data_IF_344575566534
#
_entry.id   IF_344575566534
#
_cell.length_a   1.000
_cell.length_b   1.000
_cell.length_c   1.000
_cell.angle_alpha   90.00
_cell.angle_beta   90.00
_cell.angle_gamma   90.00
#
_symmetry.space_group_name_H-M   'P 1'
#
loop_
_entity.id
_entity.type
_entity.pdbx_description
1 polymer ?
#
# COMPACT_ATOMS: atom_id res chain seq x y z
N UNK A 1 -7.10 15.72 -8.01
CA UNK A 1 -6.96 14.49 -6.87
C UNK A 1 -5.44 13.62 -7.23
N UNK A 2 -4.84 13.66 -5.97
CA UNK A 2 -3.74 12.59 -6.00
C UNK A 2 -3.86 11.36 -5.98
N UNK A 3 -2.96 10.70 -6.79
CA UNK A 3 -2.79 9.25 -6.92
C UNK A 3 -1.45 8.85 -6.21
N UNK A 4 -1.24 7.88 -5.51
CA UNK A 4 -0.20 7.51 -5.39
C UNK A 4 -0.05 6.03 -5.63
N UNK A 5 1.48 5.68 -6.23
CA UNK A 5 1.84 4.55 -6.98
C UNK A 5 2.09 4.22 -5.87
N UNK A 6 2.63 2.75 -4.95
CA UNK A 6 3.24 2.31 -4.15
C UNK A 6 3.85 0.88 -4.76
N UNK A 7 5.52 0.92 -4.95
CA UNK A 7 6.16 -0.52 -5.14
C UNK A 7 6.79 -1.45 -4.70
N UNK A 8 6.36 -2.30 -4.42
CA UNK A 8 6.66 -3.02 -3.79
C UNK A 8 7.91 -3.92 -4.39
N UNK A 9 8.33 -3.61 -5.45
CA UNK A 9 9.05 -4.33 -6.37
C UNK A 9 10.66 -3.69 -5.72
N UNK A 10 11.77 -4.47 -5.42
CA UNK A 10 13.24 -4.01 -5.36
C UNK A 10 13.65 -3.57 -6.80
N UNK A 11 13.16 -4.02 -8.36
CA UNK A 11 13.59 -3.18 -9.08
C UNK A 11 12.61 -2.05 -9.93
N UNK A 12 13.62 -1.20 -9.34
CA UNK A 12 12.69 0.00 -9.50
C UNK A 12 12.74 0.31 -11.47
N UNK A 13 12.99 -0.19 -12.30
CA UNK A 13 13.18 0.16 -13.56
C UNK A 13 12.19 -1.33 -14.27
N UNK A 14 11.68 -2.07 -13.53
CA UNK A 14 11.14 -3.60 -14.12
C UNK A 14 9.88 -3.37 -14.21
N UNK A 15 9.10 -4.25 -14.54
CA UNK A 15 7.99 -4.80 -14.81
C UNK A 15 6.81 -4.09 -14.18
N UNK A 16 7.04 -4.04 -12.49
CA UNK A 16 6.05 -2.95 -11.52
C UNK A 16 6.00 -1.63 -11.43
N UNK A 17 7.47 -1.89 -11.91
CA UNK A 17 7.82 0.16 -11.51
C UNK A 17 7.24 0.51 -12.99
N UNK A 18 7.60 -0.34 -14.51
CA UNK A 18 6.89 0.32 -15.57
C UNK A 18 5.37 0.24 -15.36
N UNK A 19 4.70 -0.84 -15.38
CA UNK A 19 3.38 -0.68 -15.22
C UNK A 19 2.26 -0.10 -13.74
N UNK A 20 3.16 0.60 -13.11
CA UNK A 20 2.79 2.07 -12.30
C UNK A 20 2.94 2.81 -12.58
N UNK A 21 4.71 3.38 -13.19
CA UNK A 21 4.55 4.51 -14.07
C UNK A 21 3.43 4.85 -15.16
N UNK A 22 3.15 3.88 -16.27
CA UNK A 22 2.18 3.94 -17.19
C UNK A 22 0.83 3.99 -16.39
N UNK A 23 0.43 3.57 -14.80
CA UNK A 23 -0.47 4.31 -14.64
C UNK A 23 -0.76 5.48 -14.05
N UNK A 24 0.38 5.71 -13.40
CA UNK A 24 0.46 7.37 -12.89
C UNK A 24 0.64 7.87 -14.53
N UNK A 25 1.06 7.82 -15.82
CA UNK A 25 1.17 9.25 -16.91
C UNK A 25 -0.61 8.84 -17.47
N UNK A 26 -1.01 7.80 -17.38
CA UNK A 26 -2.37 7.96 -17.87
C UNK A 26 -3.36 8.43 -16.96
N UNK A 27 -3.18 8.76 -15.04
CA UNK A 27 -3.78 9.68 -14.37
C UNK A 27 -3.52 10.65 -14.67
N UNK A 28 -2.24 11.14 -15.28
CA UNK A 28 -1.69 12.80 -14.96
C UNK A 28 -2.08 13.19 -16.39
N UNK A 29 -2.84 12.13 -17.42
CA UNK A 29 -3.32 12.95 -18.64
C UNK A 29 -4.93 13.54 -18.51
N UNK A 30 -5.40 12.71 -17.51
CA UNK A 30 -6.76 13.00 -16.84
C UNK A 30 -6.59 14.18 -15.82
N UNK A 31 -5.44 15.37 -15.54
CA UNK A 31 -5.23 16.11 -14.66
C UNK A 31 -5.55 15.54 -13.01
N UNK A 32 -4.86 14.79 -12.89
CA UNK A 32 -4.34 14.00 -11.24
C UNK A 32 -3.18 14.73 -11.17
N UNK A 33 -2.78 14.79 -10.12
CA UNK A 33 -1.41 14.74 -9.27
C UNK A 33 -0.98 13.21 -9.61
N UNK A 34 0.21 13.13 -9.15
CA UNK A 34 0.94 12.03 -9.36
C UNK A 34 2.11 11.59 -8.36
N UNK A 35 2.20 10.84 -7.66
CA UNK A 35 3.59 10.38 -7.41
C UNK A 35 3.79 8.76 -6.61
N UNK A 36 4.76 8.23 -6.86
CA UNK A 36 5.34 6.99 -6.81
C UNK A 36 6.37 6.92 -5.53
N UNK A 37 6.07 6.23 -4.77
CA UNK A 37 6.85 5.78 -3.38
C UNK A 37 7.23 4.00 -4.02
N UNK A 38 8.87 4.06 -3.68
CA UNK A 38 9.76 2.70 -3.68
C UNK A 38 9.45 2.18 -2.24
N UNK A 39 9.04 0.89 -2.04
CA UNK A 39 8.96 0.59 -0.35
C UNK A 39 10.54 -0.21 -0.26
N UNK A 40 11.20 -0.01 -0.94
CA UNK A 40 12.80 -0.68 -0.50
C UNK A 40 13.77 0.14 -0.66
N UNK A 41 13.42 1.69 -1.10
CA UNK A 41 14.25 2.69 -0.37
C UNK A 41 13.79 3.32 0.83
N UNK A 42 12.95 2.72 1.85
CA UNK A 42 12.36 2.74 3.28
C UNK A 42 13.27 2.03 4.47
N UNK A 43 13.67 2.87 5.15
CA UNK A 43 13.96 1.65 6.40
C UNK A 43 12.64 1.57 7.38
N UNK A 44 12.04 0.55 7.26
CA UNK A 44 11.01 0.74 8.19
C UNK A 44 10.59 -0.89 8.02
N UNK A 45 9.78 -1.28 9.65
CA UNK A 45 9.49 -2.86 9.69
C UNK A 45 7.71 -2.83 9.50
N UNK A 46 7.52 -3.90 9.26
CA UNK A 46 5.85 -4.56 9.56
C UNK A 46 5.35 -4.08 10.62
N UNK A 47 4.07 -4.71 10.96
CA UNK A 47 3.38 -4.21 12.41
C UNK A 47 3.64 -5.19 13.44
N UNK A 48 4.51 -4.41 14.34
CA UNK A 48 4.62 -5.13 15.74
C UNK A 48 3.80 -5.76 16.80
N UNK A 49 2.09 -5.27 16.67
CA UNK A 49 1.53 -5.81 17.27
C UNK A 49 1.26 -5.05 18.65
N UNK A 50 1.82 -3.90 18.59
CA UNK A 50 1.65 -2.92 19.86
C UNK A 50 0.50 -2.37 20.08
N UNK A 51 -0.25 -2.50 19.24
CA UNK A 51 -1.84 -1.89 19.71
C UNK A 51 -2.23 -0.38 20.15
N UNK A 52 -1.08 0.34 20.06
CA UNK A 52 -0.90 2.03 20.16
C UNK A 52 -2.34 2.40 19.63
N UNK A 53 -2.16 2.46 18.56
CA UNK A 53 -3.59 2.96 17.31
C UNK A 53 -4.50 2.16 18.00
N UNK A 54 -5.15 1.46 18.59
CA UNK A 54 -6.31 0.83 19.03
C UNK A 54 -6.53 1.28 20.71
N UNK A 55 -5.96 2.13 20.88
CA UNK A 55 -5.80 2.61 22.23
C UNK A 55 -6.83 3.97 22.38
N UNK A 56 -8.19 3.78 22.57
CA UNK A 56 -9.07 4.51 22.80
C UNK A 56 -8.65 6.20 23.13
N UNK A 57 -8.94 7.41 22.39
CA UNK A 57 -8.30 8.57 23.29
C UNK A 57 -6.59 8.69 23.42
N UNK A 58 -6.30 7.84 22.71
CA UNK A 58 -4.63 7.47 22.71
C UNK A 58 -4.34 8.69 21.79
N UNK A 59 -3.05 8.60 21.41
CA UNK A 59 -2.22 10.05 20.92
C UNK A 59 -2.53 9.49 19.19
N UNK A 60 -2.42 8.43 19.23
CA UNK A 60 -1.81 7.15 18.04
C UNK A 60 -3.10 6.29 17.68
N UNK A 61 -4.53 6.78 18.23
CA UNK A 61 -5.82 6.30 17.62
C UNK A 61 -5.96 6.23 16.31
N UNK A 62 -6.25 5.20 15.78
CA UNK A 62 -6.23 4.65 14.15
C UNK A 62 -5.15 5.08 13.16
N UNK A 63 -3.84 5.26 14.09
CA UNK A 63 -2.71 5.68 13.33
C UNK A 63 -1.71 4.70 14.04
N UNK A 64 -0.61 4.23 12.96
CA UNK A 64 0.67 3.71 13.30
C UNK A 64 1.54 4.69 14.21
N UNK A 65 1.79 3.80 15.88
CA UNK A 65 2.66 4.69 16.50
C UNK A 65 4.30 4.70 16.46
N UNK A 66 4.60 3.36 15.52
CA UNK A 66 6.02 3.55 14.80
C UNK A 66 6.30 4.96 14.30
N UNK A 67 7.87 4.78 14.54
CA UNK A 67 8.33 6.09 14.23
C UNK A 67 9.37 5.84 13.01
N UNK A 68 9.52 5.69 11.77
CA UNK A 68 10.07 4.88 10.58
C UNK A 68 10.03 5.66 9.47
N UNK A 69 10.98 5.11 8.48
CA UNK A 69 11.27 5.64 7.13
C UNK A 69 9.12 5.56 6.15
N UNK A 70 8.59 4.46 6.79
CA UNK A 70 7.17 4.53 6.53
C UNK A 70 5.89 5.34 7.16
N UNK A 71 6.56 6.08 8.43
CA UNK A 71 5.52 6.94 9.02
C UNK A 71 5.28 7.89 8.63
N UNK A 72 6.09 9.31 7.54
CA UNK A 72 5.27 10.34 6.90
C UNK A 72 5.03 9.93 5.44
N UNK A 73 5.08 8.63 4.77
CA UNK A 73 4.55 7.79 3.47
C UNK A 73 2.95 7.78 4.46
N UNK A 74 3.20 7.12 5.09
CA UNK A 74 1.68 6.84 5.44
C UNK A 74 0.43 7.74 6.32
N UNK A 75 0.81 9.12 6.76
CA UNK A 75 0.63 10.49 6.72
C UNK A 75 0.44 11.19 5.70
N UNK A 76 0.94 11.35 4.40
CA UNK A 76 1.01 11.66 2.97
C UNK A 76 -0.54 10.77 2.40
N UNK A 77 -0.46 9.78 2.84
CA UNK A 77 -1.22 9.07 1.54
C UNK A 77 -2.50 9.28 2.47
N UNK A 78 -2.88 9.36 4.20
CA UNK A 78 -3.68 9.70 5.01
C UNK A 78 -4.46 11.39 4.64
N UNK A 79 -3.17 11.97 4.33
CA UNK A 79 -3.91 13.28 4.21
C UNK A 79 -4.32 13.74 2.66
N UNK A 80 -3.49 13.28 1.77
CA UNK A 80 -3.75 13.46 0.05
C UNK A 80 -4.14 12.70 -0.79
N UNK A 81 -4.02 11.27 -0.36
CA UNK A 81 -4.91 10.16 -1.67
C UNK A 81 -5.81 10.20 -1.98
N UNK A 82 -6.57 10.47 -3.17
CA UNK A 82 -7.37 10.29 -3.60
C UNK A 82 -7.62 8.93 -4.40
N UNK A 83 -6.84 8.52 -4.76
CA UNK A 83 -6.59 7.21 -5.40
C UNK A 83 -5.27 6.48 -4.68
N UNK A 84 -4.92 5.02 -4.63
CA UNK A 84 -3.84 4.19 -4.30
C UNK A 84 -3.46 3.06 -5.23
N UNK A 85 -2.70 2.85 -6.04
CA UNK A 85 -2.21 1.91 -7.10
C UNK A 85 -1.11 1.16 -6.36
N UNK A 86 -1.41 -0.09 -5.84
CA UNK A 86 -0.06 -0.93 -5.43
C UNK A 86 0.51 -1.44 -5.97
N UNK A 87 1.46 -1.91 -6.67
CA UNK A 87 2.17 -2.84 -7.56
C UNK A 87 3.67 -3.50 -6.83
N UNK A 88 3.40 -4.97 -6.75
CA UNK A 88 4.21 -6.12 -6.61
C UNK A 88 4.30 -7.43 -7.20
N UNK A 89 5.76 -7.81 -7.14
CA UNK A 89 5.97 -9.19 -8.34
C UNK A 89 5.40 -10.28 -6.69
N UNK A 90 4.70 -11.28 -7.48
CA UNK A 90 4.76 -12.27 -6.66
C UNK A 90 5.77 -13.05 -6.63
N UNK A 91 6.30 -13.19 -4.59
CA UNK A 91 7.21 -14.44 -4.62
C UNK A 91 6.55 -14.82 -3.98
N UNK A 92 7.30 -16.60 -4.07
CA UNK A 92 6.26 -17.93 -3.37
C UNK A 92 4.65 -17.44 -2.99
N UNK A 93 3.74 -17.47 -3.97
CA UNK A 93 2.62 -16.79 -4.35
C UNK A 93 1.91 -16.12 -3.54
N UNK A 94 2.84 -15.00 -3.41
CA UNK A 94 2.66 -13.91 -2.17
C UNK A 94 3.09 -12.45 -2.45
N UNK A 95 2.47 -11.29 -2.10
CA UNK A 95 3.05 -10.12 -2.29
C UNK A 95 4.39 -10.35 -1.72
N UNK A 96 5.47 -9.61 -2.26
CA UNK A 96 7.10 -9.28 -1.17
C UNK A 96 6.64 -8.44 0.25
N UNK A 97 7.65 -8.72 1.32
CA UNK A 97 7.77 -8.88 2.48
C UNK A 97 7.52 -7.06 2.50
N UNK A 98 7.77 -6.61 1.90
CA UNK A 98 8.21 -5.27 1.96
C UNK A 98 6.54 -4.80 1.60
N UNK A 99 5.78 -4.86 0.58
CA UNK A 99 4.40 -4.63 0.63
C UNK A 99 3.59 -5.05 1.33
N UNK A 100 4.12 -6.19 2.06
CA UNK A 100 3.09 -6.83 3.31
C UNK A 100 3.20 -6.10 4.26
N UNK A 101 4.23 -5.92 4.57
CA UNK A 101 4.84 -5.01 5.97
C UNK A 101 4.13 -3.45 5.99
N UNK A 102 4.07 -2.64 5.04
CA UNK A 102 3.39 -1.78 4.03
C UNK A 102 1.50 -1.58 4.10
N UNK A 103 1.37 -2.76 4.04
CA UNK A 103 -0.35 -3.21 4.03
C UNK A 103 -0.94 -3.09 5.44
N UNK A 104 -0.13 -3.99 5.84
CA UNK A 104 -0.28 -4.40 7.66
C UNK A 104 -0.25 -3.12 8.40
N UNK A 105 0.48 -2.10 8.37
CA UNK A 105 0.63 -0.75 8.72
C UNK A 105 -0.62 -0.10 8.00
N UNK A 106 -0.65 -0.15 6.97
CA UNK A 106 -1.80 0.96 6.75
C UNK A 106 -3.18 0.33 6.73
N UNK A 107 -3.58 -0.70 6.44
CA UNK A 107 -4.62 -1.41 6.76
C UNK A 107 -5.62 -1.61 8.52
N UNK A 108 -4.11 -2.38 9.11
CA UNK A 108 -4.68 -2.52 10.52
C UNK A 108 -4.78 -1.43 11.45
N UNK A 109 -3.99 -0.68 11.76
CA UNK A 109 -4.11 0.94 12.22
C UNK A 109 -5.59 1.48 12.23
N UNK A 110 -6.33 1.89 11.25
CA UNK A 110 -7.62 2.28 11.30
C UNK A 110 -8.64 1.61 11.83
N UNK A 111 -8.47 0.24 11.44
CA UNK A 111 -9.71 -0.41 11.99
C UNK A 111 -10.10 -0.83 13.16
N UNK A 112 -11.60 -0.41 13.50
CA UNK A 112 -11.92 -0.74 14.70
C UNK A 112 -12.72 -2.08 14.66
N UNK A 113 -12.76 -2.62 15.66
CA UNK A 113 -13.26 -3.90 15.81
C UNK A 113 -14.39 -4.06 16.34
N UNK A 114 -15.50 -3.20 15.80
CA UNK A 114 -17.33 -2.82 15.86
C UNK A 114 -18.11 -4.38 14.92
N UNK A 115 -19.37 -4.68 15.05
CA UNK A 115 -20.35 -4.94 14.85
C UNK A 115 -21.01 -3.94 14.12
N UNK A 116 -20.88 -3.79 12.83
CA UNK A 116 -20.32 -3.79 11.80
C UNK A 116 -18.63 -3.67 11.79
N UNK A 117 -17.26 -4.30 11.39
CA UNK A 117 -16.42 -3.17 11.77
C UNK A 117 -16.16 -1.62 10.66
N UNK A 118 -15.81 -0.77 11.36
CA UNK A 118 -15.13 0.50 10.72
C UNK A 118 -14.27 0.69 10.97
N UNK A 119 -13.87 1.82 9.79
CA UNK A 119 -12.47 2.30 9.60
C UNK A 119 -12.56 3.81 10.28
N UNK A 120 -11.42 4.30 11.30
CA UNK A 120 -11.12 5.49 11.49
C UNK A 120 -9.93 6.16 10.29
N UNK A 121 -10.18 5.77 9.03
CA UNK A 121 -9.54 6.36 7.79
C UNK A 121 -10.32 7.33 7.46
N UNK A 122 -9.97 9.01 7.19
CA UNK A 122 -10.90 10.10 7.29
C UNK A 122 -11.60 10.43 6.11
N UNK A 123 -11.28 9.08 5.15
CA UNK A 123 -12.12 9.34 3.58
C UNK A 123 -11.84 7.67 2.94
N UNK A 124 -13.05 7.48 2.11
CA UNK A 124 -12.86 6.89 0.91
C UNK A 124 -11.87 6.88 0.48
N UNK A 125 -10.51 6.00 -0.05
CA UNK A 125 -10.02 6.00 -1.37
C UNK A 125 -10.21 4.90 -1.93
N UNK A 126 -9.90 5.10 -3.66
CA UNK A 126 -9.46 3.88 -4.48
C UNK A 126 -8.74 3.73 -4.88
N UNK A 127 -8.85 2.06 -4.45
CA UNK A 127 -7.38 1.48 -4.56
C UNK A 127 -7.60 0.14 -5.61
N UNK A 128 -6.28 -0.40 -6.16
CA UNK A 128 -6.07 -1.19 -6.99
C UNK A 128 -4.79 -1.42 -6.63
N UNK A 129 -5.00 -2.93 -6.93
CA UNK A 129 -3.29 -4.05 -6.56
C UNK A 129 -3.20 -4.40 -8.01
N UNK A 130 -1.88 -4.26 -8.66
CA UNK A 130 -1.25 -4.86 -9.90
C UNK A 130 -0.01 -5.98 -9.47
N UNK A 131 -0.32 -7.40 -9.82
CA UNK A 131 0.69 -7.98 -9.84
C UNK A 131 1.73 -8.41 -10.68
N UNK A 132 3.16 -8.62 -11.01
CA UNK A 132 3.41 -8.80 -12.00
C UNK A 132 4.15 -10.59 -11.27
N UNK A 133 4.30 -11.43 -12.43
CA UNK A 133 4.96 -12.82 -11.96
C UNK A 133 5.39 -13.64 -13.22
N UNK A 134 6.03 -14.45 -12.98
CA UNK A 134 7.01 -15.17 -14.18
C UNK A 134 6.59 -16.39 -14.08
N UNK A 135 5.27 -16.57 -14.36
CA UNK A 135 4.33 -17.54 -14.67
C UNK A 135 3.43 -17.45 -16.21
N UNK A 136 3.16 -18.44 -16.87
CA UNK A 136 2.54 -18.23 -17.81
C UNK A 136 0.73 -18.29 -17.34
N UNK A 137 -0.06 -17.18 -18.17
CA UNK A 137 -1.66 -17.30 -17.36
C UNK A 137 -2.38 -18.29 -16.94
N UNK A 138 -1.90 -19.80 -18.07
CA UNK A 138 -2.46 -21.06 -18.48
C UNK A 138 -1.88 -21.72 -17.46
N UNK A 139 -1.23 -21.58 -16.82
CA UNK A 139 -0.34 -22.37 -15.30
C UNK A 139 -0.84 -21.78 -14.45
N UNK A 140 -1.51 -20.64 -14.18
CA UNK A 140 -1.52 -19.52 -13.18
C UNK A 140 -3.26 -20.21 -12.92
N UNK A 141 -3.87 -20.03 -13.92
CA UNK A 141 -5.59 -21.01 -14.58
C UNK A 141 -5.90 -22.29 -13.68
N UNK A 142 -4.91 -22.82 -14.31
CA UNK A 142 -4.80 -24.40 -14.05
C UNK A 142 -4.68 -24.68 -12.39
N UNK A 143 -3.97 -23.82 -11.99
CA UNK A 143 -3.23 -23.66 -10.47
C UNK A 143 -4.67 -23.05 -9.51
N UNK A 144 -5.60 -22.63 -10.24
CA UNK A 144 -6.70 -21.78 -9.07
C UNK A 144 -6.14 -20.79 -8.83
N UNK A 145 -5.28 -19.67 -9.22
CA UNK A 145 -4.50 -18.32 -8.81
C UNK A 145 -5.37 -17.35 -9.77
#
# INVERSE_FOLDING_TARGET
MKLFAINGSPRKKWNTAVLLEKALEGAASAGAETEIVHLYDLDYRGCTSCFACKMVGGKSEGRCAMRDGLTPVLKKIEEEAGALIMGTPIYFWSMTGEMRSFLERLMFAPVVYSVPARSLFPRRIKTAMLYTMNAPEDMCRERGY
#
